data_IF_093886321451
#
_entry.id   IF_093886321451
#
_cell.length_a   1.000
_cell.length_b   1.000
_cell.length_c   1.000
_cell.angle_alpha   90.00
_cell.angle_beta   90.00
_cell.angle_gamma   90.00
#
_symmetry.space_group_name_H-M   'P 1'
#
loop_
_entity.id
_entity.type
_entity.pdbx_description
1 polymer ?
#
# COMPACT_ATOMS: atom_id res chain seq x y z
N UNK A 1 -5.78 -21.15 6.50
CA UNK A 1 -5.05 -20.17 6.55
C UNK A 1 -5.16 -18.86 6.20
N UNK A 2 -5.07 -18.05 6.53
CA UNK A 2 -5.59 -16.47 5.41
C UNK A 2 -5.10 -16.40 3.90
N UNK A 3 -5.66 -16.17 2.99
CA UNK A 3 -5.12 -16.46 1.47
C UNK A 3 -4.46 -15.06 1.32
N UNK A 4 -4.83 -14.03 1.75
CA UNK A 4 -4.05 -12.46 1.67
C UNK A 4 -3.73 -12.25 2.67
N UNK A 5 -2.22 -11.62 2.77
CA UNK A 5 -1.80 -10.97 4.01
C UNK A 5 -1.46 -9.40 3.36
N UNK A 6 -2.25 -8.85 4.06
CA UNK A 6 -1.44 -7.13 3.74
C UNK A 6 -1.01 -6.65 4.73
N UNK A 7 0.66 -6.19 4.57
CA UNK A 7 1.71 -6.04 5.68
C UNK A 7 2.10 -4.63 5.16
N UNK A 8 2.26 -3.19 6.44
CA UNK A 8 2.35 -2.35 6.25
C UNK A 8 1.51 -1.24 7.27
N UNK A 9 1.79 -0.20 7.56
CA UNK A 9 1.03 0.46 8.10
C UNK A 9 0.05 0.58 8.11
N UNK A 10 -0.56 0.79 9.66
CA UNK A 10 -1.81 1.86 9.95
C UNK A 10 -1.90 2.83 11.10
N UNK A 11 -2.70 3.97 10.44
CA UNK A 11 -2.25 5.20 10.89
C UNK A 11 -3.47 6.53 11.51
N UNK A 12 -3.36 7.04 11.73
CA UNK A 12 -4.65 7.84 12.09
C UNK A 12 -4.60 9.04 11.27
N UNK A 13 -5.03 9.58 10.63
CA UNK A 13 -5.56 10.94 9.45
C UNK A 13 -5.89 12.01 10.27
N UNK A 14 -5.21 12.81 10.64
CA UNK A 14 -6.16 13.89 11.87
C UNK A 14 -6.56 15.50 10.29
N UNK A 15 -7.38 15.86 10.11
CA UNK A 15 -8.02 16.54 9.04
C UNK A 15 -8.59 17.61 9.84
N UNK A 16 -8.65 19.04 9.69
CA UNK A 16 -8.92 20.00 10.30
C UNK A 16 -10.38 19.95 9.49
N UNK A 17 -11.41 20.43 9.99
CA UNK A 17 -12.57 20.52 9.54
C UNK A 17 -13.11 22.09 9.73
N UNK A 18 -14.09 22.50 8.77
CA UNK A 18 -15.03 24.02 9.01
C UNK A 18 -15.37 24.41 10.36
N UNK A 19 -15.11 24.85 11.46
CA UNK A 19 -15.40 25.18 12.71
C UNK A 19 -14.31 24.73 13.68
N UNK A 20 -13.24 24.74 13.74
CA UNK A 20 -12.27 24.37 14.15
C UNK A 20 -11.84 22.95 15.23
N UNK A 21 -12.47 21.57 14.38
CA UNK A 21 -12.64 20.50 15.21
C UNK A 21 -11.64 20.03 14.16
N UNK A 22 -11.50 18.66 14.64
CA UNK A 22 -10.27 17.95 13.86
C UNK A 22 -10.77 16.80 13.46
N UNK A 23 -11.19 16.39 12.46
CA UNK A 23 -11.69 14.87 11.98
C UNK A 23 -10.51 13.60 12.24
N UNK A 24 -11.10 12.66 12.81
CA UNK A 24 -10.11 11.49 13.12
C UNK A 24 -10.45 10.48 12.35
N UNK A 25 -9.68 9.89 11.34
CA UNK A 25 -9.95 9.16 10.00
C UNK A 25 -8.69 7.79 10.48
N UNK A 26 -9.38 6.31 9.96
CA UNK A 26 -8.31 5.60 9.88
C UNK A 26 -7.77 5.42 8.64
N UNK A 27 -6.14 5.78 8.47
CA UNK A 27 -5.60 5.55 7.27
C UNK A 27 -4.46 4.63 6.95
N UNK A 28 -3.56 4.99 6.35
CA UNK A 28 -2.65 3.99 5.57
C UNK A 28 -2.89 3.15 4.48
N UNK A 29 -2.09 3.17 3.71
CA UNK A 29 -2.74 2.62 2.03
C UNK A 29 -2.39 1.14 2.56
N UNK A 30 -1.95 -0.05 3.10
CA UNK A 30 -2.33 -1.24 3.54
C UNK A 30 -3.42 -1.00 4.54
N UNK A 31 -3.64 -0.56 5.27
CA UNK A 31 -4.65 -0.43 6.28
C UNK A 31 -6.13 -0.38 5.20
N UNK A 32 -6.01 0.20 4.15
CA UNK A 32 -7.04 0.71 3.36
C UNK A 32 -7.21 -0.87 2.45
N UNK A 33 -5.94 -1.02 2.34
CA UNK A 33 -6.05 -2.33 1.15
C UNK A 33 -6.69 -3.69 2.00
N UNK A 34 -6.48 -3.52 2.94
CA UNK A 34 -6.69 -4.70 3.93
C UNK A 34 -8.25 -4.57 4.04
N UNK A 35 -8.65 -3.59 4.88
CA UNK A 35 -10.29 -3.33 4.44
C UNK A 35 -11.06 -3.75 3.29
N UNK A 36 -10.35 -2.81 1.94
CA UNK A 36 -11.26 -3.15 1.00
C UNK A 36 -10.54 -4.67 0.75
N UNK A 37 -9.85 -5.88 0.71
CA UNK A 37 -10.34 -7.12 0.03
C UNK A 37 -11.08 -7.41 1.73
N UNK A 38 -10.87 -7.15 2.79
CA UNK A 38 -12.05 -8.12 3.84
C UNK A 38 -13.72 -7.98 3.27
N UNK A 39 -13.84 -6.50 2.62
CA UNK A 39 -14.64 -6.51 2.34
C UNK A 39 -15.40 -7.27 1.03
N UNK A 40 -14.60 -7.01 -0.17
CA UNK A 40 -14.41 -7.84 -1.07
C UNK A 40 -14.69 -9.50 -0.67
N UNK A 41 -14.96 -10.02 0.39
CA UNK A 41 -15.13 -11.19 1.11
C UNK A 41 -14.10 -11.79 1.11
N UNK A 42 -12.93 -11.95 0.85
CA UNK A 42 -11.24 -12.59 0.77
C UNK A 42 -10.84 -12.50 2.33
N UNK A 43 -10.27 -13.86 2.81
CA UNK A 43 -9.80 -13.99 4.33
C UNK A 43 -8.48 -13.03 3.70
N UNK A 44 -9.20 -11.85 4.74
CA UNK A 44 -7.47 -10.87 4.56
C UNK A 44 -6.96 -10.93 5.93
N UNK A 45 -5.48 -10.82 6.45
CA UNK A 45 -4.97 -10.84 7.70
C UNK A 45 -4.29 -9.62 7.26
N UNK A 46 -4.19 -8.56 8.43
CA UNK A 46 -3.54 -7.24 8.72
C UNK A 46 -1.98 -7.88 9.22
N UNK A 47 -1.10 -7.50 9.13
CA UNK A 47 0.27 -7.64 9.72
C UNK A 47 0.81 -6.09 9.55
N UNK A 48 1.14 -5.67 10.75
CA UNK A 48 1.70 -4.30 11.51
C UNK A 48 1.22 -4.07 12.69
N UNK A 49 1.79 -2.78 12.87
CA UNK A 49 1.97 -2.84 14.17
C UNK A 49 0.20 -1.59 14.64
N UNK A 50 -0.11 -2.53 15.80
CA UNK A 50 -0.91 -1.54 16.11
C UNK A 50 -1.03 -1.01 18.17
N UNK A 51 -0.72 0.32 18.07
CA UNK A 51 -0.44 0.91 19.49
C UNK A 51 -1.94 0.46 20.48
N UNK A 52 -1.53 0.15 21.86
CA UNK A 52 -2.63 0.12 23.35
C UNK A 52 -3.19 1.42 23.03
N UNK A 53 -2.38 2.05 22.45
CA UNK A 53 -3.09 4.11 22.59
C UNK A 53 -4.73 4.22 22.40
N UNK A 54 -5.08 5.31 22.16
CA UNK A 54 -6.54 5.74 21.65
C UNK A 54 -6.75 5.16 20.34
N UNK A 55 -5.46 6.14 19.43
CA UNK A 55 -5.59 5.89 18.30
C UNK A 55 -5.72 4.73 17.87
N UNK A 56 -4.45 3.27 17.97
CA UNK A 56 -5.16 2.14 18.27
C UNK A 56 -5.69 1.13 17.99
N UNK A 57 -6.35 2.06 19.23
CA UNK A 57 -7.95 1.06 19.35
C UNK A 57 -8.72 1.67 18.31
N UNK A 58 -9.04 2.18 17.84
CA UNK A 58 -9.85 2.95 16.79
C UNK A 58 -9.45 2.05 15.47
N UNK A 59 -8.27 2.07 15.25
CA UNK A 59 -7.56 1.13 14.41
C UNK A 59 -7.78 0.08 14.24
N UNK A 60 -7.74 -0.99 15.15
CA UNK A 60 -8.13 -2.27 15.24
C UNK A 60 -9.80 -2.34 15.45
N UNK A 61 -10.07 -1.52 16.13
CA UNK A 61 -11.70 -1.70 15.52
C UNK A 61 -12.29 -1.39 14.69
N UNK A 62 -11.88 -0.45 13.47
CA UNK A 62 -12.25 -0.47 12.12
C UNK A 62 -11.63 -1.60 11.06
N UNK A 63 -10.51 -1.94 11.43
CA UNK A 63 -9.97 -3.29 10.37
C UNK A 63 -11.14 -4.72 11.41
N UNK A 64 -11.38 -4.88 12.27
CA UNK A 64 -12.29 -5.68 12.89
C UNK A 64 -13.57 -5.75 11.78
N UNK A 65 -14.77 -4.06 11.63
CA UNK A 65 -15.13 -3.99 11.54
C UNK A 65 -15.34 -4.45 10.39
N UNK A 66 -14.67 -3.81 9.52
CA UNK A 66 -14.31 -4.16 8.40
C UNK A 66 -13.75 -5.91 7.86
N UNK A 67 -13.98 -7.21 8.41
CA UNK A 67 -13.71 -8.27 8.59
C UNK A 67 -12.24 -8.88 8.61
N UNK A 68 -11.64 -7.48 8.85
CA UNK A 68 -9.77 -8.37 8.70
C UNK A 68 -9.45 -9.15 9.91
N UNK A 69 -8.93 -10.08 10.16
CA UNK A 69 -8.16 -10.86 10.78
C UNK A 69 -7.20 -10.38 11.35
N UNK A 70 -6.70 -9.88 12.85
CA UNK A 70 -5.64 -9.08 13.39
C UNK A 70 -4.54 -10.31 14.44
N UNK A 71 -4.90 -11.85 13.76
CA UNK A 71 -4.18 -12.36 15.17
C UNK A 71 -2.21 -12.26 15.06
N UNK A 72 -2.14 -11.54 14.03
CA UNK A 72 -0.86 -11.61 13.56
C UNK A 72 -0.56 -10.10 13.51
N UNK A 73 -0.79 -9.15 14.22
CA UNK A 73 -0.59 -7.74 14.63
C UNK A 73 -0.01 -7.48 15.47
N UNK A 74 1.39 -7.09 15.69
CA UNK A 74 2.00 -6.63 16.91
C UNK A 74 1.56 -5.49 17.64
N UNK A 75 1.49 -5.54 19.08
CA UNK A 75 0.96 -4.78 19.81
C UNK A 75 2.11 -4.32 21.27
N UNK A 76 2.06 -2.83 20.96
CA UNK A 76 2.89 -2.64 22.12
C UNK A 76 2.18 -0.78 22.73
N UNK A 77 3.15 -0.78 23.09
CA UNK A 77 2.59 0.59 23.98
C UNK A 77 3.46 2.44 23.63
N UNK A 78 4.09 2.11 21.80
CA UNK A 78 4.59 3.07 21.28
C UNK A 78 3.56 3.60 20.47
N UNK A 79 3.47 5.19 20.38
CA UNK A 79 2.19 5.50 20.36
C UNK A 79 2.18 5.65 18.79
N UNK A 80 0.72 5.66 18.28
CA UNK A 80 0.03 5.44 16.73
C UNK A 80 1.03 6.71 16.03
N UNK A 81 1.28 5.85 14.81
CA UNK A 81 1.62 7.29 13.67
C UNK A 81 0.70 7.97 13.12
N UNK A 82 0.88 9.42 12.94
CA UNK A 82 -0.16 10.02 12.60
C UNK A 82 0.38 11.23 11.48
N UNK A 83 -0.61 11.35 10.33
CA UNK A 83 -0.37 12.15 9.45
C UNK A 83 -1.45 13.35 9.43
N UNK A 84 -0.88 14.90 9.92
CA UNK A 84 -1.73 15.56 10.71
C UNK A 84 -1.49 16.55 9.10
N UNK A 85 -2.91 17.13 8.40
CA UNK A 85 -3.00 17.93 7.59
C UNK A 85 -3.43 19.27 8.25
N UNK A 86 -2.20 20.05 7.86
CA UNK A 86 -3.08 21.44 7.85
C UNK A 86 -3.22 22.48 6.66
N UNK A 87 -4.26 23.55 6.81
CA UNK A 87 -4.56 24.17 5.52
C UNK A 87 -4.31 25.67 6.00
N UNK A 88 -3.89 26.19 4.93
CA UNK A 88 -3.29 27.44 4.99
C UNK A 88 -4.45 28.14 4.23
N UNK A 89 -4.37 29.45 4.61
CA UNK A 89 -4.89 30.60 4.31
C UNK A 89 -5.26 30.54 2.39
N UNK A 90 -4.46 30.50 1.65
CA UNK A 90 -4.86 30.25 0.28
C UNK A 90 -5.72 28.56 0.14
N UNK A 91 -6.19 27.91 0.95
CA UNK A 91 -6.84 26.44 0.94
C UNK A 91 -6.79 25.67 1.19
N UNK A 92 -5.09 25.83 0.67
CA UNK A 92 -4.05 24.18 0.42
C UNK A 92 -3.70 23.48 1.62
N UNK A 93 -3.79 22.32 1.26
CA UNK A 93 -3.53 21.05 2.45
C UNK A 93 -1.92 21.23 2.35
N UNK A 94 -1.61 20.86 3.25
CA UNK A 94 -0.25 20.32 3.92
C UNK A 94 -0.22 18.98 4.99
N UNK A 95 0.68 18.27 4.71
CA UNK A 95 0.58 17.60 5.79
C UNK A 95 1.87 17.23 6.73
N UNK A 96 2.07 17.17 7.70
CA UNK A 96 3.00 17.10 8.83
C UNK A 96 2.79 15.37 9.21
N UNK A 97 3.97 14.66 9.40
CA UNK A 97 3.88 13.06 9.69
C UNK A 97 4.90 12.95 11.16
N UNK A 98 3.94 12.33 11.89
CA UNK A 98 4.49 11.76 13.04
C UNK A 98 4.96 10.31 12.97
N UNK A 99 5.79 9.92 12.29
CA UNK A 99 6.13 8.15 12.17
C UNK A 99 7.35 7.43 12.87
N UNK A 100 8.18 8.85 13.69
CA UNK A 100 9.30 7.98 14.16
C UNK A 100 8.81 7.59 15.63
N UNK A 101 9.93 6.69 16.03
CA UNK A 101 9.29 5.71 17.41
C UNK A 101 7.81 5.27 17.57
N UNK A 102 7.27 4.96 16.60
CA UNK A 102 5.93 4.53 16.41
C UNK A 102 5.44 3.03 16.14
N UNK A 103 4.39 2.57 16.68
CA UNK A 103 4.23 0.75 16.71
C UNK A 103 3.82 0.96 15.24
N UNK A 104 3.34 1.54 14.48
CA UNK A 104 2.90 1.38 13.21
C UNK A 104 4.15 0.79 12.01
N UNK A 105 5.51 1.52 12.59
CA UNK A 105 6.48 1.46 11.64
C UNK A 105 7.65 0.35 12.41
N UNK A 106 6.84 -0.54 13.83
CA UNK A 106 7.80 -1.07 14.76
C UNK A 106 8.15 -2.49 13.86
N UNK A 107 8.80 -2.47 12.72
CA UNK A 107 8.45 -3.91 12.01
C UNK A 107 9.97 -4.55 12.56
N UNK A 108 9.78 -5.80 13.29
CA UNK A 108 10.82 -6.60 13.52
C UNK A 108 10.94 -8.15 12.95
N UNK A 109 11.99 -8.96 13.05
CA UNK A 109 11.81 -10.66 12.46
C UNK A 109 11.38 -11.28 13.80
N UNK A 110 11.21 -10.89 15.09
CA UNK A 110 11.04 -11.73 16.45
C UNK A 110 9.69 -11.97 16.32
N UNK A 111 8.80 -10.92 15.41
CA UNK A 111 7.34 -11.38 15.76
C UNK A 111 6.65 -11.22 14.06
N UNK A 112 7.59 -10.97 13.07
CA UNK A 112 6.98 -11.35 11.71
C UNK A 112 6.47 -12.76 11.73
N UNK A 113 5.31 -13.57 10.85
CA UNK A 113 5.07 -14.34 10.94
C UNK A 113 6.03 -15.79 10.28
N UNK A 114 6.34 -17.01 10.80
CA UNK A 114 6.70 -17.50 9.93
C UNK A 114 6.49 -18.15 8.80
N UNK A 115 5.01 -18.76 9.20
CA UNK A 115 4.17 -19.50 7.77
C UNK A 115 4.17 -18.42 6.55
N UNK A 116 3.63 -18.76 5.71
CA UNK A 116 3.28 -18.54 4.62
C UNK A 116 1.77 -18.02 4.36
N UNK A 117 1.68 -17.16 2.83
CA UNK A 117 0.20 -17.16 2.27
C UNK A 117 0.41 -17.11 0.94
N UNK A 118 -0.57 -17.51 0.50
CA UNK A 118 -0.32 -17.26 -0.91
C UNK A 118 -0.22 -16.63 -1.69
N UNK A 119 -1.03 -14.87 -1.30
CA UNK A 119 -0.81 -13.20 -1.94
C UNK A 119 -0.10 -12.56 -0.56
N UNK A 120 0.79 -11.93 -0.73
CA UNK A 120 1.10 -10.92 0.25
C UNK A 120 1.45 -9.63 -0.78
N UNK A 121 0.22 -8.33 -0.06
CA UNK A 121 0.25 -7.33 -0.07
C UNK A 121 0.98 -6.38 0.63
N UNK A 122 2.25 -5.84 -0.23
CA UNK A 122 2.70 -4.77 0.63
C UNK A 122 3.12 -3.27 -0.25
N UNK A 123 3.26 -2.42 0.71
CA UNK A 123 3.77 -0.87 0.10
C UNK A 123 3.78 0.20 0.88
N UNK A 124 3.77 1.00 0.62
CA UNK A 124 3.32 2.20 0.73
C UNK A 124 4.62 2.74 1.96
N UNK A 125 4.85 3.19 3.03
CA UNK A 125 5.68 4.07 3.88
C UNK A 125 6.51 3.11 4.43
N UNK A 126 5.83 1.86 4.78
CA UNK A 126 6.31 0.84 5.90
C UNK A 126 7.63 -0.07 5.03
N UNK A 127 7.25 0.34 3.61
CA UNK A 127 8.42 0.05 2.50
C UNK A 127 10.02 0.91 2.45
N UNK A 128 9.68 2.13 3.44
CA UNK A 128 10.82 3.10 3.12
C UNK A 128 11.36 3.57 4.54
N UNK A 129 10.52 3.23 5.71
CA UNK A 129 11.09 3.54 6.77
C UNK A 129 12.05 2.30 7.40
N UNK A 130 13.41 3.15 7.68
CA UNK A 130 14.58 1.78 8.53
C UNK A 130 14.26 1.96 9.71
N UNK A 131 14.52 1.30 11.06
CA UNK A 131 15.28 -0.23 10.45
C UNK A 131 14.24 -0.90 9.97
N UNK A 132 12.13 -0.57 9.76
CA UNK A 132 11.43 -1.59 9.83
C UNK A 132 11.31 -2.53 8.11
N UNK A 133 11.61 -1.40 7.19
CA UNK A 133 11.89 -1.75 6.08
C UNK A 133 13.12 -2.71 5.97
N UNK A 134 14.12 -2.80 6.45
CA UNK A 134 15.27 -3.75 6.01
C UNK A 134 14.54 -4.86 6.76
N UNK A 135 14.12 -5.29 7.77
CA UNK A 135 13.20 -6.04 8.68
C UNK A 135 12.37 -6.98 7.79
N UNK A 136 11.09 -6.29 6.82
CA UNK A 136 10.72 -6.28 6.09
C UNK A 136 11.04 -6.96 4.84
N UNK A 137 11.88 -6.19 4.58
CA UNK A 137 12.80 -7.01 2.70
C UNK A 137 13.19 -8.60 3.50
N UNK A 138 13.97 -8.11 4.29
CA UNK A 138 14.51 -10.22 4.53
C UNK A 138 13.61 -10.57 5.03
N UNK A 139 12.19 -10.49 5.65
CA UNK A 139 11.40 -11.30 6.06
C UNK A 139 10.55 -11.63 5.01
N UNK A 140 10.16 -10.71 3.78
CA UNK A 140 9.65 -11.22 2.39
C UNK A 140 10.55 -12.02 1.52
N UNK A 141 11.72 -11.53 1.31
CA UNK A 141 12.97 -12.41 0.93
C UNK A 141 12.69 -13.91 1.02
N UNK A 142 12.15 -14.21 2.04
CA UNK A 142 11.75 -15.60 2.69
C UNK A 142 10.64 -16.57 2.16
N UNK A 143 9.87 -15.79 1.92
CA UNK A 143 8.32 -16.27 1.57
C UNK A 143 8.27 -16.71 0.20
N UNK A 144 7.60 -17.36 0.38
CA UNK A 144 7.30 -18.04 -1.34
C UNK A 144 5.78 -17.69 -2.18
N UNK A 145 5.14 -16.80 -1.46
CA UNK A 145 4.15 -16.02 -1.47
C UNK A 145 3.75 -15.00 -2.71
N UNK A 146 2.82 -15.08 -3.61
CA UNK A 146 3.05 -13.85 -4.99
C UNK A 146 2.68 -12.68 -4.56
N UNK A 147 4.00 -11.93 -4.48
CA UNK A 147 4.20 -10.70 -4.15
C UNK A 147 3.25 -9.36 -5.05
N UNK A 148 2.42 -8.72 -4.12
CA UNK A 148 2.05 -7.43 -5.17
C UNK A 148 2.01 -6.38 -4.11
N UNK A 149 2.76 -5.49 -4.80
CA UNK A 149 3.81 -4.29 -4.03
C UNK A 149 3.44 -2.96 -4.81
N UNK A 150 2.80 -2.07 -3.84
CA UNK A 150 2.47 -0.42 -4.07
C UNK A 150 3.58 0.56 -3.45
N UNK A 151 3.88 0.94 -4.03
CA UNK A 151 5.00 1.90 -3.59
C UNK A 151 4.11 2.92 -2.99
N UNK A 152 2.99 3.72 -3.26
CA UNK A 152 2.34 4.91 -3.12
C UNK A 152 3.06 6.00 -2.52
N UNK A 153 3.66 6.60 -3.41
CA UNK A 153 5.47 7.30 -3.11
C UNK A 153 4.44 8.42 -2.54
N UNK A 154 5.22 8.86 -1.13
CA UNK A 154 5.18 10.47 -0.34
C UNK A 154 5.92 10.98 0.13
N UNK A 155 6.55 12.07 -1.33
CA UNK A 155 7.62 12.87 -1.34
C UNK A 155 7.93 13.88 0.03
N UNK A 156 6.94 13.94 0.45
CA UNK A 156 6.99 14.55 1.87
C UNK A 156 7.12 14.43 2.87
N UNK A 157 7.44 12.96 2.96
CA UNK A 157 8.49 12.27 4.28
C UNK A 157 9.59 11.49 3.37
N UNK A 158 9.93 11.48 2.29
CA UNK A 158 11.38 11.62 1.55
C UNK A 158 11.51 11.93 0.74
N UNK A 159 11.79 13.35 0.94
CA UNK A 159 12.37 14.65 -0.47
C UNK A 159 13.17 14.07 -1.54
N UNK A 160 14.28 13.44 -1.15
CA UNK A 160 15.30 12.87 -2.10
C UNK A 160 14.55 11.96 -2.59
N UNK A 161 14.76 12.11 -4.39
CA UNK A 161 14.22 11.11 -5.13
C UNK A 161 14.64 9.78 -5.53
N UNK A 162 16.39 10.30 -5.55
CA UNK A 162 16.89 9.10 -5.76
C UNK A 162 17.17 8.22 -4.32
N UNK A 163 17.25 8.61 -3.11
CA UNK A 163 17.13 7.72 -1.86
C UNK A 163 15.61 7.05 -2.17
N UNK A 164 14.49 7.13 -2.42
CA UNK A 164 13.71 7.16 -2.64
C UNK A 164 13.07 5.86 -4.13
N UNK A 165 13.63 6.34 -4.95
CA UNK A 165 14.14 5.61 -6.33
C UNK A 165 14.53 4.19 -5.52
N UNK A 166 15.90 4.19 -4.71
CA UNK A 166 16.53 3.23 -4.42
C UNK A 166 16.08 1.94 -3.72
N UNK A 167 14.86 2.64 -2.88
CA UNK A 167 14.15 2.25 -2.20
C UNK A 167 13.42 0.92 -2.91
N UNK A 168 12.07 1.79 -3.69
CA UNK A 168 11.34 1.08 -4.72
C UNK A 168 11.62 -0.18 -5.21
N UNK A 169 13.27 -0.06 -5.97
CA UNK A 169 13.75 -0.66 -6.83
C UNK A 169 14.37 -1.89 -6.55
N UNK A 170 14.70 -1.84 -4.61
CA UNK A 170 14.77 -2.82 -4.06
C UNK A 170 13.45 -3.71 -4.21
N UNK A 171 12.39 -2.87 -3.89
CA UNK A 171 11.21 -4.30 -3.34
C UNK A 171 10.50 -4.88 -5.06
N UNK A 172 10.89 -4.35 -6.27
CA UNK A 172 10.46 -4.87 -7.64
C UNK A 172 11.01 -5.78 -7.24
N UNK A 173 11.96 -6.38 -7.10
CA UNK A 173 13.31 -7.68 -6.90
C UNK A 173 12.47 -9.12 -6.43
N UNK A 174 11.55 -8.47 -5.83
CA UNK A 174 10.32 -9.45 -4.45
C UNK A 174 9.50 -9.44 -5.45
N UNK A 175 8.54 -8.73 -6.19
CA UNK A 175 7.29 -8.28 -6.45
C UNK A 175 7.00 -9.15 -7.81
N UNK A 176 5.86 -9.72 -7.95
CA UNK A 176 5.25 -10.14 -9.43
C UNK A 176 4.11 -9.41 -10.13
N UNK A 177 3.91 -8.64 -9.26
CA UNK A 177 2.71 -7.45 -9.38
C UNK A 177 3.08 -5.90 -8.95
N UNK A 178 3.50 -5.26 -9.39
CA UNK A 178 3.42 -3.69 -9.42
C UNK A 178 2.92 -3.03 -9.83
N UNK A 179 2.17 -2.03 -8.73
CA UNK A 179 0.70 -1.12 -8.84
C UNK A 179 1.50 0.04 -8.52
N UNK A 180 1.58 1.13 -9.46
CA UNK A 180 1.69 2.56 -8.78
C UNK A 180 0.79 3.75 -9.82
N UNK A 181 0.61 4.82 -9.11
CA UNK A 181 0.10 6.15 -10.29
C UNK A 181 1.11 6.78 -11.07
N UNK A 182 0.42 7.37 -12.30
CA UNK A 182 0.90 8.09 -13.18
C UNK A 182 2.18 9.07 -12.39
N UNK A 183 1.87 9.58 -10.84
CA UNK A 183 2.48 10.59 -10.37
C UNK A 183 3.41 10.37 -9.60
N UNK A 184 3.27 8.97 -9.00
CA UNK A 184 4.33 8.26 -8.33
C UNK A 184 5.56 7.54 -9.61
N UNK A 185 5.15 7.03 -10.66
CA UNK A 185 5.59 7.15 -11.83
C UNK A 185 6.73 8.19 -12.14
N UNK A 186 5.74 9.68 -12.33
CA UNK A 186 6.52 10.55 -12.90
C UNK A 186 7.82 10.95 -11.97
N UNK A 187 6.91 11.19 -10.71
CA UNK A 187 8.14 11.38 -9.50
C UNK A 187 9.50 10.99 -9.18
N UNK A 188 9.24 9.51 -9.35
CA UNK A 188 10.19 8.46 -9.09
C UNK A 188 11.26 8.57 -10.85
N UNK A 189 10.79 8.47 -11.39
CA UNK A 189 11.44 8.33 -13.05
C UNK A 189 11.87 9.29 -13.83
N UNK A 190 12.96 9.76 -15.00
CA UNK A 190 12.72 10.31 -15.60
C UNK A 190 12.89 9.84 -17.25
N UNK A 191 12.97 8.68 -17.49
CA UNK A 191 12.84 7.58 -18.57
C UNK A 191 11.50 7.18 -18.49
N UNK A 192 11.45 7.09 -20.17
CA UNK A 192 10.35 7.20 -20.14
C UNK A 192 9.76 5.56 -19.76
N UNK A 193 8.52 5.38 -19.74
CA UNK A 193 7.42 4.13 -19.16
C UNK A 193 7.50 2.95 -19.35
N UNK A 194 7.47 3.03 -20.66
CA UNK A 194 8.22 1.39 -21.22
C UNK A 194 9.67 1.20 -21.33
N UNK A 195 10.18 1.99 -20.78
CA UNK A 195 11.92 1.37 -20.47
C UNK A 195 11.91 0.78 -18.88
N UNK A 196 11.19 1.88 -18.36
CA UNK A 196 11.55 1.55 -16.69
C UNK A 196 10.86 0.02 -16.76
N UNK A 197 9.11 -0.47 -17.19
CA UNK A 197 8.56 -1.04 -16.81
C UNK A 197 9.55 -2.15 -17.45
N UNK A 198 9.88 -2.50 -19.22
CA UNK A 198 10.96 -3.62 -19.30
C UNK A 198 11.92 -3.77 -18.03
N UNK A 199 12.51 -3.06 -18.24
CA UNK A 199 13.55 -3.26 -16.63
C UNK A 199 12.67 -3.90 -15.56
N UNK A 200 11.66 -3.73 -15.31
CA UNK A 200 11.43 -4.48 -13.77
C UNK A 200 10.89 -5.75 -14.26
N UNK A 201 10.42 -5.78 -16.03
CA UNK A 201 9.89 -7.33 -16.38
C UNK A 201 10.96 -8.13 -16.43
N UNK A 202 12.46 -7.35 -16.66
CA UNK A 202 13.49 -8.08 -16.76
C UNK A 202 14.27 -8.82 -15.39
N UNK A 203 12.84 -8.57 -14.29
CA UNK A 203 14.07 -8.70 -12.93
C UNK A 203 12.84 -9.22 -12.20
N UNK A 204 11.64 -9.81 -13.23
CA UNK A 204 10.83 -10.99 -12.39
C UNK A 204 9.29 -10.52 -12.24
N UNK A 205 9.43 -9.43 -12.35
CA UNK A 205 7.71 -8.47 -12.40
C UNK A 205 7.04 -9.34 -13.45
N UNK A 206 6.06 -9.31 -13.26
CA UNK A 206 5.26 -10.32 -14.28
C UNK A 206 3.88 -9.06 -14.44
N UNK A 207 3.37 -8.68 -14.19
CA UNK A 207 2.08 -7.44 -14.06
C UNK A 207 2.69 -6.04 -13.65
N UNK A 208 2.60 -4.83 -14.39
CA UNK A 208 2.76 -3.78 -13.65
C UNK A 208 1.09 -2.59 -14.03
N UNK A 209 0.69 -2.43 -13.20
CA UNK A 209 -0.31 -1.58 -13.39
C UNK A 209 -0.16 0.10 -13.10
N UNK A 210 -0.13 0.84 -14.16
CA UNK A 210 -0.34 2.71 -13.78
C UNK A 210 -1.55 3.14 -13.69
N UNK A 211 -2.08 3.63 -12.66
CA UNK A 211 -3.61 4.21 -12.38
C UNK A 211 -3.32 5.36 -12.90
N UNK A 212 -4.15 5.77 -13.79
CA UNK A 212 -4.17 7.60 -14.23
C UNK A 212 -5.54 8.48 -14.07
N UNK A 213 -5.87 8.67 -12.39
CA UNK A 213 -6.85 9.12 -11.96
C UNK A 213 -8.20 9.09 -12.91
N UNK A 214 -8.61 10.20 -13.86
CA UNK A 214 -10.42 10.01 -14.17
C UNK A 214 -9.71 9.93 -15.94
N UNK A 215 -8.53 9.44 -15.79
CA UNK A 215 -8.23 8.79 -17.24
C UNK A 215 -8.82 7.04 -17.72
N UNK A 216 -8.30 6.74 -15.71
CA UNK A 216 -8.26 5.05 -15.58
C UNK A 216 -7.16 4.46 -15.52
N UNK A 217 -6.85 3.64 -15.84
CA UNK A 217 -6.00 2.80 -15.78
C UNK A 217 -5.11 2.26 -16.90
N UNK A 218 -3.73 1.68 -16.92
CA UNK A 218 -3.06 0.79 -17.65
C UNK A 218 -2.20 -0.62 -17.07
N UNK A 219 -2.97 -1.31 -17.56
CA UNK A 219 -2.16 -2.82 -17.11
C UNK A 219 -0.89 -3.50 -18.28
N UNK A 220 -0.02 -3.60 -17.99
CA UNK A 220 1.10 -4.22 -18.91
C UNK A 220 1.26 -5.23 -18.64
N UNK A 221 1.87 -6.14 -19.31
CA UNK A 221 2.75 -7.35 -19.43
C UNK A 221 3.81 -7.56 -20.29
N UNK A 222 4.63 -8.77 -20.62
CA UNK A 222 5.37 -8.81 -21.61
C UNK A 222 4.80 -9.23 -23.25
N UNK A 223 3.24 -9.40 -23.17
CA UNK A 223 3.15 -9.80 -24.42
C UNK A 223 2.05 -8.36 -24.63
N UNK A 224 1.72 -7.86 -23.67
CA UNK A 224 1.12 -6.29 -24.33
C UNK A 224 0.37 -5.30 -23.36
N UNK A 225 0.12 -4.24 -23.56
CA UNK A 225 -0.88 -3.51 -22.66
C UNK A 225 -2.22 -3.48 -22.92
N UNK A 226 -3.34 -3.44 -21.66
CA UNK A 226 -4.44 -2.83 -22.06
C UNK A 226 -4.88 -2.02 -21.43
N UNK A 227 -5.30 -0.67 -21.21
CA UNK A 227 -6.19 0.19 -21.08
C UNK A 227 -7.50 0.06 -20.61
N UNK A 228 -7.96 0.42 -19.54
CA UNK A 228 -9.30 0.72 -19.13
C UNK A 228 -9.43 2.01 -18.43
N UNK A 229 -10.71 1.96 -19.25
CA UNK A 229 -10.83 3.38 -19.11
C UNK A 229 -11.71 3.89 -17.72
N UNK A 230 -11.67 4.90 -17.05
CA UNK A 230 -12.20 5.32 -15.64
C UNK A 230 -13.70 5.49 -15.50
N UNK A 231 -14.54 4.83 -14.81
CA UNK A 231 -15.89 5.29 -14.96
C UNK A 231 -16.53 6.37 -14.19
N UNK A 232 -17.57 6.58 -15.38
CA UNK A 232 -17.65 7.74 -15.00
C UNK A 232 -18.72 8.08 -13.66
N UNK A 233 -18.67 8.61 -12.56
CA UNK A 233 -18.84 8.77 -11.52
C UNK A 233 -18.92 10.37 -11.03
N UNK A 234 -19.80 10.87 -10.29
CA UNK A 234 -19.68 11.76 -9.36
C UNK A 234 -18.52 11.71 -8.24
N UNK A 235 -17.41 12.29 -8.43
CA UNK A 235 -16.24 12.53 -7.31
C UNK A 235 -16.54 13.00 -6.06
N UNK A 236 -17.24 11.99 -4.85
CA UNK A 236 -16.94 12.68 -3.49
C UNK A 236 -15.95 12.48 -2.75
N UNK A 237 -15.16 11.75 -2.55
CA UNK A 237 -13.90 11.41 -2.18
C UNK A 237 -12.59 10.49 -2.95
N UNK A 238 -11.79 10.78 -3.04
CA UNK A 238 -10.55 10.20 -3.62
C UNK A 238 -9.72 9.22 -3.15
N UNK A 239 -9.31 9.48 -1.69
CA UNK A 239 -8.73 8.77 -0.53
C UNK A 239 -9.09 7.40 -0.24
N UNK A 240 -8.25 6.56 -0.91
CA UNK A 240 -7.86 4.70 -0.43
C UNK A 240 -8.48 4.54 -2.33
N UNK A 241 -8.87 5.45 -2.77
CA UNK A 241 -9.14 5.11 -4.48
C UNK A 241 -7.87 3.93 -4.86
N UNK A 242 -6.64 4.40 -4.32
CA UNK A 242 -5.41 3.33 -5.26
C UNK A 242 -5.59 2.27 -4.75
N UNK A 243 -5.72 2.48 -3.14
CA UNK A 243 -5.74 1.39 -2.36
C UNK A 243 -6.85 0.43 -2.55
N UNK A 244 -7.49 0.79 -3.36
CA UNK A 244 -9.11 -0.21 -3.54
C UNK A 244 -8.71 -1.23 -4.97
N UNK A 245 -7.91 -0.35 -5.83
CA UNK A 245 -7.30 -0.58 -7.07
C UNK A 245 -6.28 -1.94 -6.78
N UNK A 246 -5.40 -1.84 -5.68
CA UNK A 246 -4.51 -3.05 -5.59
C UNK A 246 -5.22 -4.27 -4.74
N UNK A 247 -6.09 -3.58 -4.01
CA UNK A 247 -7.73 -5.21 -2.99
C UNK A 247 -7.64 -5.54 -4.63
N UNK A 248 -8.51 -4.87 -5.69
CA UNK A 248 -9.11 -5.80 -7.33
C UNK A 248 -8.09 -6.41 -7.20
N UNK A 249 -6.58 -5.85 -7.65
CA UNK A 249 -5.35 -6.78 -8.37
C UNK A 249 -5.25 -7.96 -7.36
N UNK A 250 -5.43 -7.94 -6.25
CA UNK A 250 -4.86 -9.22 -4.90
C UNK A 250 -6.32 -9.83 -5.84
N UNK A 251 -7.82 -9.35 -5.46
CA UNK A 251 -9.07 -10.20 -5.92
C UNK A 251 -8.70 -11.00 -7.33
N UNK A 252 -8.21 -10.15 -8.26
CA UNK A 252 -7.93 -11.06 -9.57
C UNK A 252 -7.25 -11.86 -9.19
N UNK A 253 -5.97 -11.91 -9.00
CA UNK A 253 -5.35 -13.04 -8.91
C UNK A 253 -5.69 -13.89 -8.59
N UNK A 254 -6.00 -14.09 -6.96
CA UNK A 254 -6.71 -15.02 -6.11
C UNK A 254 -7.79 -15.68 -7.31
N UNK A 255 -8.50 -15.35 -8.08
CA UNK A 255 -9.73 -15.70 -9.41
C UNK A 255 -9.13 -16.35 -9.98
N UNK A 256 -7.95 -16.12 -10.61
CA UNK A 256 -7.55 -16.60 -12.20
C UNK A 256 -6.07 -16.73 -12.24
N UNK A 257 -5.45 -16.40 -11.03
CA UNK A 257 -4.32 -16.51 -10.82
C UNK A 257 -3.16 -15.68 -12.07
N UNK A 258 -2.00 -16.01 -11.61
CA UNK A 258 -1.23 -14.57 -12.36
C UNK A 258 -1.32 -14.94 -14.10
N UNK A 259 -1.53 -16.67 -14.76
CA UNK A 259 -1.88 -16.93 -16.03
C UNK A 259 -2.98 -16.51 -16.44
N UNK A 260 -3.77 -16.80 -15.90
CA UNK A 260 -5.73 -16.19 -15.99
C UNK A 260 -5.34 -14.54 -16.19
N UNK A 261 -4.50 -13.72 -14.92
CA UNK A 261 -4.67 -12.18 -15.48
C UNK A 261 -4.17 -12.24 -16.82
N UNK A 262 -3.46 -12.84 -16.92
CA UNK A 262 -2.65 -12.10 -17.95
C UNK A 262 -3.59 -12.41 -19.71
N UNK A 263 -3.77 -13.74 -19.22
CA UNK A 263 -4.97 -13.79 -20.66
C UNK A 263 -6.27 -13.01 -20.56
N UNK A 264 -7.03 -12.59 -19.73
CA UNK A 264 -7.85 -11.60 -19.36
C UNK A 264 -7.56 -10.33 -19.78
N UNK A 265 -6.34 -9.82 -19.55
CA UNK A 265 -5.78 -8.51 -20.32
C UNK A 265 -5.29 -8.58 -21.09
N UNK A 266 -5.48 -9.83 -22.27
CA UNK A 266 -4.97 -10.00 -23.52
C UNK A 266 -6.51 -9.89 -24.52
#
# INVERSE_FOLDING_TARGET
MSQVWVVGEALMDLIPVVGGEVSEMVGGGPCNSAKALARLGFSTTFIGGISSDSYGKAIEKELLDSGVNLDLVHRSDLPTALAIATINEAGLASYEFKLDSTESFNFHSSWLPKEDAEVIHIGSVATLLEPGASELYKWLSNKSATVVFDPNVRPSIQGDREIYRNSVERWIDLAKIVKLSEDDFSWLYQSPESEVIANWFSRGAEIVVVTRAEKGLSAFTRDGRIDCPAAKVELVDSVGAGDTIGAVIVEGLLKYGLGGLKTDIL
#
